data_IF_807637021154
#
_entry.id   IF_807637021154
#
_cell.length_a   1.000
_cell.length_b   1.000
_cell.length_c   1.000
_cell.angle_alpha   90.00
_cell.angle_beta   90.00
_cell.angle_gamma   90.00
#
_symmetry.space_group_name_H-M   'P 1'
#
loop_
_entity.id
_entity.type
_entity.pdbx_description
1 polymer ?
#
# COMPACT_ATOMS: atom_id res chain seq x y z
N UNK A 1 20.64 -5.37 -10.51
CA UNK A 1 19.47 -5.03 -9.39
C UNK A 1 19.76 -6.25 -8.13
N UNK A 2 20.05 -5.21 -6.92
CA UNK A 2 19.64 -5.86 -5.64
C UNK A 2 18.08 -7.05 -5.61
N UNK A 3 18.59 -8.01 -4.55
CA UNK A 3 17.53 -9.21 -4.65
C UNK A 3 17.00 -8.13 -3.46
N UNK A 4 15.02 -8.79 -3.60
CA UNK A 4 14.09 -8.61 -2.34
C UNK A 4 14.97 -9.18 -1.11
N UNK A 5 15.51 -10.39 -1.24
CA UNK A 5 16.51 -10.75 0.18
C UNK A 5 17.56 -9.67 0.78
N UNK A 6 18.36 -9.14 -0.30
CA UNK A 6 19.12 -8.04 0.09
C UNK A 6 18.93 -7.28 0.82
N UNK A 7 17.42 -6.32 -0.13
CA UNK A 7 16.89 -5.65 1.01
C UNK A 7 16.40 -5.84 2.09
N UNK A 8 15.73 -6.68 2.53
CA UNK A 8 15.38 -7.43 3.76
C UNK A 8 15.82 -8.07 4.57
N UNK A 9 17.34 -7.91 4.00
CA UNK A 9 19.01 -8.60 5.16
C UNK A 9 19.47 -6.91 5.27
N UNK A 10 19.15 -5.77 4.71
CA UNK A 10 19.59 -4.82 4.99
C UNK A 10 18.94 -3.72 6.11
N UNK A 11 17.86 -4.09 5.81
CA UNK A 11 16.45 -3.21 6.99
C UNK A 11 16.80 -3.98 8.03
N UNK A 12 17.03 -5.59 8.18
CA UNK A 12 16.84 -6.13 9.35
C UNK A 12 18.54 -5.87 10.31
N UNK A 13 19.47 -5.37 9.22
CA UNK A 13 20.35 -5.13 10.12
C UNK A 13 20.20 -3.75 10.66
N UNK A 14 18.70 -2.98 10.65
CA UNK A 14 18.99 -1.24 11.36
C UNK A 14 18.28 -1.80 12.85
N UNK A 15 18.50 -0.70 13.03
CA UNK A 15 17.69 -0.46 14.67
C UNK A 15 16.01 -0.94 14.63
N UNK A 16 15.12 -1.29 15.76
CA UNK A 16 13.83 -1.71 15.33
C UNK A 16 13.47 -0.51 14.92
N UNK A 17 13.67 0.82 15.45
CA UNK A 17 12.86 2.14 15.33
C UNK A 17 12.98 1.98 13.52
N UNK A 18 14.57 2.14 13.06
CA UNK A 18 14.51 2.28 11.90
C UNK A 18 13.63 0.96 10.74
N UNK A 19 13.59 -0.11 11.06
CA UNK A 19 12.99 -1.32 10.57
C UNK A 19 11.67 -0.77 11.06
N UNK A 20 10.91 -0.16 11.47
CA UNK A 20 9.24 -0.18 12.20
C UNK A 20 9.07 1.35 10.55
N UNK A 21 9.78 2.45 10.70
CA UNK A 21 10.13 3.53 9.63
C UNK A 21 10.00 3.18 8.43
N UNK A 22 11.18 1.68 8.19
CA UNK A 22 10.71 1.48 6.67
C UNK A 22 9.55 0.71 6.23
N UNK A 23 9.24 -0.26 7.27
CA UNK A 23 7.64 -1.20 6.69
C UNK A 23 6.75 0.13 7.00
N UNK A 24 6.50 0.87 7.64
CA UNK A 24 5.65 2.28 7.33
C UNK A 24 5.29 3.17 6.07
N UNK A 25 6.69 2.99 5.46
CA UNK A 25 6.93 3.63 4.07
C UNK A 25 6.29 2.65 3.04
N UNK A 26 5.93 1.88 3.44
CA UNK A 26 5.07 0.62 2.48
C UNK A 26 3.63 0.89 2.41
N UNK A 27 2.83 1.07 3.84
CA UNK A 27 1.48 1.24 4.29
C UNK A 27 1.27 2.96 3.49
N UNK A 28 2.61 3.94 3.80
CA UNK A 28 1.82 5.03 3.36
C UNK A 28 2.19 5.23 1.77
N UNK A 29 3.00 3.95 1.11
CA UNK A 29 2.84 3.94 -0.52
C UNK A 29 1.22 3.38 -0.93
N UNK A 30 0.96 2.38 -0.28
CA UNK A 30 -0.17 1.74 -0.94
C UNK A 30 -1.54 1.97 -0.16
N UNK A 31 -1.74 2.52 0.66
CA UNK A 31 -2.86 2.97 1.43
C UNK A 31 -3.57 3.83 1.17
N UNK A 32 -2.62 5.11 0.36
CA UNK A 32 -2.64 6.52 -0.08
C UNK A 32 -4.17 6.22 -0.71
N UNK A 33 -4.34 5.59 -1.85
CA UNK A 33 -5.88 5.82 -2.90
C UNK A 33 -7.10 5.51 -2.39
N UNK A 34 -7.29 5.23 -0.22
CA UNK A 34 -8.56 5.50 0.38
C UNK A 34 -8.96 6.61 0.10
N UNK A 35 -8.91 8.15 -0.65
CA UNK A 35 -9.29 9.26 -0.79
C UNK A 35 -10.02 9.13 -2.44
N UNK A 36 -10.02 7.87 -2.82
CA UNK A 36 -10.53 7.56 -4.31
C UNK A 36 -12.24 7.73 -3.91
N UNK A 37 -12.91 8.41 -5.06
CA UNK A 37 -14.45 8.72 -4.47
C UNK A 37 -15.34 7.48 -4.50
N UNK A 38 -14.88 6.36 -5.86
CA UNK A 38 -15.60 4.95 -5.86
C UNK A 38 -15.72 4.75 -4.62
N UNK A 39 -14.78 4.91 -3.59
CA UNK A 39 -14.84 4.18 -2.40
C UNK A 39 -16.69 4.83 -1.50
N UNK A 40 -16.92 5.40 -2.21
CA UNK A 40 -18.75 6.27 -1.85
C UNK A 40 -19.55 6.16 -2.83
N UNK A 41 -20.41 5.68 -2.80
CA UNK A 41 -21.15 5.23 -0.93
C UNK A 41 -20.45 3.96 -0.83
N UNK A 42 -20.04 2.97 -2.19
CA UNK A 42 -20.13 1.50 -1.93
C UNK A 42 -19.55 0.74 -0.43
N UNK A 43 -18.02 1.57 -0.43
CA UNK A 43 -16.54 1.10 0.12
C UNK A 43 -16.65 1.84 1.59
N UNK A 44 -17.81 2.18 2.20
CA UNK A 44 -17.15 3.36 3.27
C UNK A 44 -16.76 3.48 4.40
N UNK A 45 -16.64 2.04 5.22
CA UNK A 45 -15.61 1.27 5.85
C UNK A 45 -14.51 1.05 5.24
N UNK A 46 -14.19 0.73 4.18
CA UNK A 46 -13.18 -0.01 4.48
C UNK A 46 -12.61 1.68 3.76
N UNK A 47 -13.16 2.85 3.12
CA UNK A 47 -12.03 3.88 2.76
C UNK A 47 -11.86 4.08 4.34
N UNK A 48 -12.51 3.83 5.56
CA UNK A 48 -12.14 4.69 6.49
C UNK A 48 -10.90 3.71 7.27
N UNK A 49 -10.83 2.05 6.88
CA UNK A 49 -9.58 1.23 7.23
C UNK A 49 -8.51 2.07 6.34
N UNK A 50 -8.43 1.84 5.41
CA UNK A 50 -7.48 2.14 4.93
C UNK A 50 -7.07 4.26 4.87
N UNK A 51 -7.93 4.52 4.93
CA UNK A 51 -7.43 5.78 5.89
C UNK A 51 -6.61 5.93 7.23
N UNK A 52 -7.30 5.07 7.96
CA UNK A 52 -6.49 4.89 9.84
C UNK A 52 -5.18 4.03 9.13
N UNK A 53 -4.75 3.36 8.23
CA UNK A 53 -3.45 2.49 8.00
C UNK A 53 -2.99 3.91 7.56
N UNK A 54 -3.08 4.83 6.11
CA UNK A 54 -2.35 5.47 6.05
C UNK A 54 -1.69 6.74 6.84
N UNK A 55 -2.60 7.22 8.19
CA UNK A 55 -2.32 7.76 9.44
C UNK A 55 -1.45 6.73 10.44
N UNK A 56 -1.70 5.79 10.37
CA UNK A 56 -0.68 5.28 11.60
C UNK A 56 0.50 5.06 11.20
N UNK A 57 0.54 4.77 9.68
CA UNK A 57 2.24 4.60 9.26
C UNK A 57 2.77 5.57 8.79
N UNK A 58 2.46 7.13 8.84
CA UNK A 58 2.63 7.94 9.42
C UNK A 58 3.27 8.83 10.76
N UNK A 59 2.27 8.01 11.12
CA UNK A 59 2.44 8.46 13.56
C UNK A 59 4.07 7.13 13.57
N UNK A 60 3.74 6.29 12.91
CA UNK A 60 5.25 5.42 12.87
C UNK A 60 6.02 5.80 12.37
N UNK A 61 6.32 6.47 11.27
CA UNK A 61 7.51 6.84 10.73
C UNK A 61 7.73 7.99 11.51
N UNK A 62 7.13 8.60 12.20
CA UNK A 62 7.41 9.75 13.22
C UNK A 62 8.17 9.67 14.49
N UNK A 63 7.89 7.92 14.52
CA UNK A 63 8.48 7.57 16.33
C UNK A 63 7.18 8.68 17.27
N UNK A 64 6.00 8.46 16.48
CA UNK A 64 5.11 8.82 17.59
C UNK A 64 3.88 7.58 17.73
N UNK A 65 3.80 6.30 17.56
CA UNK A 65 2.47 5.78 17.33
C UNK A 65 2.80 4.38 18.83
N UNK A 66 1.99 4.67 19.36
CA UNK A 66 1.79 3.48 20.55
C UNK A 66 1.73 1.92 19.63
N UNK A 67 2.63 1.13 20.31
CA UNK A 67 2.34 -0.31 20.06
C UNK A 67 1.01 -1.15 19.81
N UNK A 68 0.23 -0.43 21.03
CA UNK A 68 -0.92 -0.86 21.22
C UNK A 68 -1.67 -0.47 20.06
N UNK A 69 -1.70 0.85 19.60
CA UNK A 69 -2.75 1.46 18.02
C UNK A 69 -2.38 0.81 16.80
N UNK A 70 -0.79 0.28 16.97
CA UNK A 70 -0.69 -0.81 15.50
C UNK A 70 -1.45 -1.89 15.87
N UNK A 71 -1.45 -2.66 16.92
CA UNK A 71 -2.62 -3.74 17.47
C UNK A 71 -3.76 -3.86 17.66
N UNK A 72 -4.30 -2.64 17.73
CA UNK A 72 -5.45 -2.37 17.82
C UNK A 72 -5.99 -2.33 15.98
N UNK A 73 -5.43 -1.35 15.20
CA UNK A 73 -5.94 -1.56 13.63
C UNK A 73 -5.23 -2.96 12.85
N UNK A 74 -4.39 -3.81 13.50
CA UNK A 74 -4.53 -4.64 13.09
C UNK A 74 -6.03 -5.70 13.10
N UNK A 75 -5.98 -5.82 14.44
CA UNK A 75 -7.76 -6.18 15.00
C UNK A 75 -8.83 -5.77 13.98
N UNK A 76 -8.54 -4.39 13.10
CA UNK A 76 -9.47 -3.63 12.60
C UNK A 76 -9.27 -3.92 10.87
N UNK A 77 -8.15 -4.24 10.19
CA UNK A 77 -7.97 -4.71 9.01
C UNK A 77 -8.20 -6.17 9.11
N UNK A 78 -8.35 -7.07 10.06
CA UNK A 78 -8.33 -8.30 9.72
C UNK A 78 -9.73 -8.18 9.91
N UNK A 79 -10.79 -7.78 10.78
CA UNK A 79 -12.11 -7.97 10.90
C UNK A 79 -12.30 -7.53 9.44
N UNK A 80 -11.53 -6.32 8.66
CA UNK A 80 -12.60 -6.08 7.24
C UNK A 80 -12.36 -7.25 6.75
N UNK A 81 -10.91 -8.26 6.37
CA UNK A 81 -11.13 -8.81 5.76
C UNK A 81 -11.76 -10.15 5.38
N UNK A 82 -12.03 -10.58 7.14
CA UNK A 82 -13.40 -11.58 7.09
C UNK A 82 -14.90 -11.09 6.59
N UNK A 83 -14.94 -9.64 6.65
CA UNK A 83 -16.38 -9.35 5.87
C UNK A 83 -16.27 -9.08 4.58
N UNK A 84 -15.02 -9.07 3.68
CA UNK A 84 -15.21 -8.72 2.40
C UNK A 84 -15.66 -9.64 1.74
N UNK A 85 -15.67 -9.56 0.66
CA UNK A 85 -16.45 -10.17 -0.76
C UNK A 85 -14.83 -10.28 -2.26
N UNK A 86 -14.66 -11.33 -1.75
CA UNK A 86 -13.05 -11.44 -2.55
C UNK A 86 -13.72 -11.51 -4.23
N UNK A 87 -14.87 -12.09 -4.19
CA UNK A 87 -15.31 -12.64 -5.50
C UNK A 87 -16.16 -11.19 -6.32
N UNK A 88 -15.95 -9.78 -5.44
CA UNK A 88 -17.54 -9.23 -5.22
C UNK A 88 -16.57 -8.27 -6.76
N UNK A 89 -17.19 -7.21 -7.25
CA UNK A 89 -17.06 -6.73 -8.22
C UNK A 89 -15.05 -6.02 -8.25
N UNK A 90 -14.88 -5.62 -9.18
CA UNK A 90 -13.43 -5.42 -9.47
C UNK A 90 -12.59 -4.29 -8.48
N UNK A 91 -13.35 -3.16 -8.17
CA UNK A 91 -12.87 -2.62 -7.35
C UNK A 91 -12.85 -2.59 -6.44
N UNK A 92 -13.82 -4.01 -5.44
CA UNK A 92 -13.60 -4.67 -4.80
C UNK A 92 -12.67 -5.54 -3.84
N UNK A 93 -12.22 -6.03 -5.39
CA UNK A 93 -10.99 -7.13 -4.72
C UNK A 93 -9.52 -6.16 -4.67
N UNK A 94 -9.86 -4.73 -5.75
CA UNK A 94 -8.66 -4.07 -5.59
C UNK A 94 -8.48 -3.24 -3.70
N UNK A 95 -9.52 -3.70 -3.06
CA UNK A 95 -9.95 -2.53 -1.70
C UNK A 95 -9.16 -3.96 -0.98
N UNK A 96 -9.73 -5.15 -1.05
CA UNK A 96 -9.36 -6.59 -0.77
C UNK A 96 -7.74 -6.45 -0.85
N UNK A 97 -7.28 -6.55 -1.67
CA UNK A 97 -5.61 -7.02 -1.67
C UNK A 97 -4.81 -6.08 -0.86
N UNK A 98 -5.49 -4.26 -1.25
CA UNK A 98 -4.88 -3.13 -0.09
C UNK A 98 -4.91 -3.77 1.36
N UNK A 99 -5.87 -4.25 1.95
CA UNK A 99 -6.59 -5.21 3.10
C UNK A 99 -5.25 -5.70 3.62
N UNK A 100 -5.29 -6.80 2.45
CA UNK A 100 -3.91 -7.49 2.70
C UNK A 100 -2.93 -7.16 3.21
N UNK A 101 -2.36 -6.56 1.62
CA UNK A 101 -1.22 -5.89 2.02
C UNK A 101 -1.15 -5.00 2.90
N UNK A 102 -1.94 -4.47 4.05
CA UNK A 102 -2.06 -3.71 5.33
C UNK A 102 -1.50 -4.73 6.48
N UNK A 103 -2.42 -5.97 6.22
CA UNK A 103 -2.10 -6.90 7.26
C UNK A 103 -1.02 -7.63 7.64
N UNK A 104 -0.17 -7.77 6.37
CA UNK A 104 1.15 -7.91 6.12
C UNK A 104 2.00 -7.55 7.02
N UNK A 105 2.15 -5.96 6.67
CA UNK A 105 3.18 -5.16 7.52
C UNK A 105 2.45 -4.77 8.32
N UNK A 106 1.21 -4.99 8.64
CA UNK A 106 1.17 -4.65 10.55
C UNK A 106 1.65 -5.69 11.48
N UNK A 107 1.84 -6.84 10.40
CA UNK A 107 2.53 -8.28 10.78
C UNK A 107 3.59 -7.95 11.49
N UNK A 108 4.53 -7.72 10.27
CA UNK A 108 5.85 -7.25 10.89
C UNK A 108 5.91 -5.75 11.66
N UNK A 109 5.32 -4.70 11.42
CA UNK A 109 5.42 -3.70 12.37
C UNK A 109 5.01 -3.95 14.04
N UNK A 110 4.26 -5.03 14.25
CA UNK A 110 4.04 -5.98 15.66
C UNK A 110 5.40 -6.76 16.08
N UNK A 111 6.10 -7.31 14.83
CA UNK A 111 7.17 -7.79 15.14
C UNK A 111 8.24 -7.78 13.91
N UNK A 112 8.95 -6.70 14.21
CA UNK A 112 10.07 -6.31 13.70
C UNK A 112 11.58 -6.89 13.07
N UNK A 113 11.51 -7.81 13.80
CA UNK A 113 12.87 -8.98 13.68
C UNK A 113 11.76 -10.20 12.87
N UNK A 114 10.49 -10.49 12.74
CA UNK A 114 10.50 -11.29 11.55
C UNK A 114 10.55 -11.08 9.91
N UNK A 115 11.88 -11.69 9.49
CA UNK A 115 12.05 -11.03 8.54
C UNK A 115 11.39 -11.89 7.15
N UNK A 116 10.64 -12.93 7.07
CA UNK A 116 10.07 -13.56 6.50
C UNK A 116 8.55 -12.35 6.13
N UNK A 117 7.63 -11.94 7.33
CA UNK A 117 6.64 -10.94 6.99
C UNK A 117 7.44 -10.16 6.35
N UNK A 118 8.42 -9.17 6.42
CA UNK A 118 8.83 -7.84 5.39
C UNK A 118 9.39 -8.16 4.20
N UNK A 119 9.69 -10.03 4.06
CA UNK A 119 10.01 -10.07 2.55
C UNK A 119 8.55 -10.40 1.73
N UNK A 120 7.25 -11.21 2.01
CA UNK A 120 6.30 -10.99 1.74
C UNK A 120 6.11 -9.60 1.71
N UNK A 121 6.24 -8.91 2.46
CA UNK A 121 5.08 -7.45 1.91
C UNK A 121 5.95 -6.95 1.16
N UNK A 122 7.74 -7.18 1.16
CA UNK A 122 8.02 -6.51 -0.07
C UNK A 122 7.80 -7.21 -1.45
N UNK A 123 7.92 -8.68 -1.59
CA UNK A 123 7.15 -8.83 -2.82
C UNK A 123 5.51 -8.99 -3.42
N UNK A 124 4.85 -8.37 -2.19
CA UNK A 124 3.10 -8.17 -2.64
C UNK A 124 3.11 -6.43 -3.23
N UNK A 125 4.02 -5.73 -2.83
CA UNK A 125 4.50 -4.46 -2.73
C UNK A 125 4.76 -4.23 -4.53
N UNK A 126 5.70 -5.98 -4.89
CA UNK A 126 5.98 -5.37 -6.00
C UNK A 126 5.18 -5.99 -6.70
N UNK A 127 4.32 -6.82 -7.06
CA UNK A 127 3.26 -7.51 -7.31
C UNK A 127 2.27 -6.05 -7.65
N UNK A 128 1.84 -5.74 -6.57
CA UNK A 128 0.93 -4.57 -6.73
C UNK A 128 1.38 -3.33 -7.51
N UNK A 129 2.54 -3.11 -7.39
CA UNK A 129 2.90 -2.19 -8.36
C UNK A 129 3.14 -2.01 -9.65
N UNK A 130 3.82 -4.11 -9.75
CA UNK A 130 3.66 -4.29 -11.89
C UNK A 130 2.38 -4.49 -11.88
N UNK A 131 1.03 -4.68 -11.39
CA UNK A 131 0.16 -5.10 -12.14
C UNK A 131 -0.95 -3.84 -12.35
N UNK A 132 -0.94 -2.54 -12.04
CA UNK A 132 -1.12 -1.56 -11.92
C UNK A 132 -0.42 -0.73 -12.93
N UNK A 133 1.08 -0.93 -12.57
CA UNK A 133 1.98 -0.43 -14.25
C UNK A 133 1.04 -1.09 -15.65
N UNK A 134 1.17 -2.74 -15.38
CA UNK A 134 0.53 -3.07 -16.59
C UNK A 134 -1.40 -2.93 -16.52
N UNK A 135 -1.73 -2.77 -16.38
CA UNK A 135 -3.46 -2.23 -15.77
C UNK A 135 -3.81 -1.05 -16.36
N UNK A 136 -2.44 -0.39 -16.03
CA UNK A 136 -2.53 1.45 -16.94
C UNK A 136 -2.52 1.42 -18.26
N UNK A 137 -1.20 0.34 -18.59
CA UNK A 137 -0.79 0.40 -20.20
C UNK A 137 -1.94 -0.26 -20.66
N UNK A 138 -2.60 -1.87 -20.75
CA UNK A 138 -3.50 -1.93 -21.29
C UNK A 138 -5.15 -1.21 -21.45
N UNK A 139 -5.15 -0.81 -20.34
CA UNK A 139 -6.18 0.12 -20.17
C UNK A 139 -6.71 1.07 -20.73
N UNK A 140 -5.36 1.85 -20.99
CA UNK A 140 -5.62 3.13 -21.25
C UNK A 140 -4.38 3.58 -22.51
N UNK A 141 -3.96 2.72 -23.25
CA UNK A 141 -3.18 2.67 -24.72
C UNK A 141 -4.15 3.59 -25.71
N UNK A 142 -4.32 5.00 -25.58
CA UNK A 142 -5.30 5.33 -26.51
C UNK A 142 -6.11 6.69 -26.55
N UNK A 143 -6.53 6.65 -25.07
CA UNK A 143 -7.52 8.08 -25.11
C UNK A 143 -7.27 9.43 -24.78
N UNK A 144 -5.94 9.98 -24.49
CA UNK A 144 -5.60 11.01 -24.39
C UNK A 144 -3.51 11.06 -24.13
N UNK A 145 -3.75 10.36 -24.72
CA UNK A 145 -1.68 9.96 -24.33
C UNK A 145 -0.94 10.05 -23.11
N UNK A 146 -2.22 9.73 -22.06
CA UNK A 146 -1.51 9.21 -21.36
C UNK A 146 -1.46 8.09 -20.98
N UNK A 147 0.22 8.04 -19.86
CA UNK A 147 0.60 7.00 -19.52
C UNK A 147 0.84 6.75 -18.25
N UNK A 148 0.72 5.21 -17.49
CA UNK A 148 1.27 5.12 -16.24
C UNK A 148 2.41 5.31 -16.04
N UNK A 149 3.01 5.50 -14.83
CA UNK A 149 4.14 6.34 -14.21
C UNK A 149 4.68 4.88 -14.50
N UNK A 150 6.46 4.29 -14.30
CA UNK A 150 6.99 3.12 -14.12
C UNK A 150 6.55 2.84 -12.20
N UNK A 151 5.46 2.53 -12.05
CA UNK A 151 5.61 1.58 -10.82
C UNK A 151 6.27 1.10 -10.55
N UNK A 152 6.64 0.17 -10.98
CA UNK A 152 7.90 -1.14 -10.32
C UNK A 152 9.17 -0.36 -10.17
N UNK A 153 9.50 0.28 -11.15
CA UNK A 153 10.84 0.98 -11.14
C UNK A 153 10.86 1.98 -9.92
N UNK A 154 9.66 2.74 -10.00
CA UNK A 154 9.61 3.78 -8.94
C UNK A 154 9.35 2.71 -7.73
N UNK A 155 8.76 2.12 -7.24
CA UNK A 155 8.89 1.07 -6.09
C UNK A 155 10.47 0.64 -5.54
N UNK A 156 11.02 -0.01 -6.42
CA UNK A 156 11.87 -0.72 -6.32
C UNK A 156 13.33 0.63 -5.73
N UNK A 157 13.27 1.60 -6.50
CA UNK A 157 13.60 2.82 -5.96
C UNK A 157 13.43 3.34 -4.68
N UNK A 158 12.33 3.13 -4.26
CA UNK A 158 11.84 3.54 -2.99
C UNK A 158 12.31 2.73 -2.00
N UNK A 159 12.02 1.54 -2.39
CA UNK A 159 12.44 0.60 -1.06
C UNK A 159 14.39 0.06 -1.12
N UNK A 160 14.93 0.42 -2.10
CA UNK A 160 16.41 0.75 -2.32
C UNK A 160 17.14 1.75 -1.39
N UNK A 161 16.49 2.78 -1.94
CA UNK A 161 16.73 3.86 -0.81
C UNK A 161 16.54 3.54 0.67
N UNK A 162 15.32 3.09 1.24
CA UNK A 162 14.45 3.05 2.04
C UNK A 162 15.33 2.20 3.06
N UNK A 163 16.00 1.19 2.25
CA UNK A 163 16.89 0.17 3.01
C UNK A 163 18.17 0.37 3.37
N UNK A 164 18.71 1.34 2.63
CA UNK A 164 20.52 2.46 2.15
C UNK A 164 20.74 3.69 2.82
N UNK A 165 19.35 4.67 3.01
CA UNK A 165 20.10 5.82 3.40
C UNK A 165 18.90 6.20 4.70
N UNK A 166 19.02 7.42 5.23
CA UNK A 166 18.80 7.66 6.12
C UNK A 166 17.51 7.79 6.17
N UNK A 167 16.06 7.25 6.89
CA UNK A 167 15.03 7.87 6.70
C UNK A 167 14.19 8.69 7.64
N UNK A 168 14.20 10.02 6.49
CA UNK A 168 14.09 10.63 7.16
C UNK A 168 12.55 11.60 6.32
N UNK A 169 12.10 13.06 5.96
CA UNK A 169 11.13 13.64 5.73
C UNK A 169 11.44 13.11 4.20
N UNK A 170 12.52 12.93 3.45
CA UNK A 170 12.61 12.94 2.09
C UNK A 170 12.45 11.11 1.72
N UNK A 171 12.63 10.66 2.73
CA UNK A 171 11.75 9.23 2.35
C UNK A 171 10.37 9.44 1.97
N UNK A 172 9.59 10.18 3.27
CA UNK A 172 8.45 10.03 3.11
C UNK A 172 7.48 10.95 2.68
N UNK A 173 8.46 11.87 1.26
CA UNK A 173 8.15 12.59 0.42
C UNK A 173 7.85 11.49 -1.03
N UNK A 174 8.93 11.37 -0.48
CA UNK A 174 9.42 10.15 -1.84
C UNK A 174 8.09 8.92 -1.83
N UNK A 175 7.78 8.38 -0.93
CA UNK A 175 6.69 7.37 -0.95
C UNK A 175 5.38 7.89 -0.58
N UNK A 176 5.11 9.48 -0.43
CA UNK A 176 3.86 10.37 -0.87
C UNK A 176 4.03 10.56 -2.19
N UNK A 177 5.26 10.78 -3.12
CA UNK A 177 4.92 10.92 -4.54
C UNK A 177 4.09 9.92 -5.11
N UNK A 178 4.92 8.78 -4.80
CA UNK A 178 4.38 7.05 -4.90
C UNK A 178 2.73 7.17 -4.83
N UNK A 179 2.64 7.03 -4.08
CA UNK A 179 1.31 7.27 -3.14
C UNK A 179 0.41 7.83 -4.37
N UNK A 180 0.31 9.34 -4.64
CA UNK A 180 -0.38 9.99 -5.29
C UNK A 180 0.18 9.43 -6.88
N UNK A 181 0.85 9.03 -7.35
CA UNK A 181 0.75 8.45 -8.90
C UNK A 181 0.11 7.15 -9.16
N UNK A 182 0.09 6.27 -8.10
CA UNK A 182 -0.31 4.89 -7.61
C UNK A 182 -1.76 5.11 -7.54
N UNK A 183 -2.42 6.20 -7.19
CA UNK A 183 -3.91 6.84 -6.89
C UNK A 183 -4.25 7.02 -8.38
N UNK A 184 -3.29 7.38 -8.93
CA UNK A 184 -4.09 8.17 -10.11
C UNK A 184 -4.42 6.99 -11.23
N UNK A 185 -3.45 6.08 -11.23
CA UNK A 185 -3.40 4.89 -12.06
C UNK A 185 -4.71 4.18 -11.46
N UNK A 186 -4.79 3.59 -10.29
CA UNK A 186 -6.35 3.90 -9.50
C UNK A 186 -7.50 4.40 -10.31
N UNK A 187 -7.56 5.86 -10.06
CA UNK A 187 -8.81 6.32 -10.42
C UNK A 187 -8.81 6.79 -12.27
N UNK A 188 -8.18 6.12 -12.70
CA UNK A 188 -8.32 5.72 -14.27
C UNK A 188 -8.85 4.69 -14.62
N UNK A 189 -8.30 3.44 -14.34
CA UNK A 189 -8.33 2.12 -14.41
C UNK A 189 -9.53 1.37 -14.22
N UNK A 190 -10.58 2.34 -13.10
CA UNK A 190 -11.67 1.46 -12.57
C UNK A 190 -12.52 2.58 -12.87
N UNK A 191 -13.83 2.13 -13.29
CA UNK A 191 -14.97 3.29 -13.59
C UNK A 191 -16.35 2.87 -11.91
N UNK A 192 -16.98 4.15 -12.53
CA UNK A 192 -18.45 3.84 -11.52
C UNK A 192 -18.97 2.25 -11.16
N UNK A 193 -18.76 1.28 -12.17
CA UNK A 193 -19.55 0.30 -12.23
C UNK A 193 -18.81 -1.10 -11.95
N UNK A 194 -17.21 -0.75 -11.74
CA UNK A 194 -16.27 -1.65 -11.33
C UNK A 194 -16.75 -1.95 -9.42
N UNK A 195 -17.06 -0.42 -9.03
CA UNK A 195 -17.07 0.05 -7.80
C UNK A 195 -18.51 -0.87 -7.55
N UNK A 196 -19.61 -1.00 -8.61
CA UNK A 196 -20.85 -1.50 -8.13
C UNK A 196 -21.94 -0.44 -8.80
N UNK A 197 -21.60 0.37 -9.12
CA UNK A 197 -22.68 1.77 -9.57
C UNK A 197 -23.30 1.55 -10.58
N UNK A 198 -23.70 0.22 -11.72
CA UNK A 198 -24.10 -0.28 -12.26
C UNK A 198 -25.88 -1.28 -12.16
N UNK A 199 -25.61 -1.34 -10.70
CA UNK A 199 -26.69 -2.80 -10.17
C UNK A 199 -27.85 -2.13 -10.49
N UNK A 200 -28.43 -0.72 -10.39
CA UNK A 200 -30.06 -0.60 -10.27
C UNK A 200 -30.30 -0.28 -11.53
N UNK A 201 -29.87 -0.38 -13.20
CA UNK A 201 -30.68 -0.17 -13.99
C UNK A 201 -31.23 -0.71 -14.87
#
# INVERSE_FOLDING_TARGET
>A
MIEVSEVVELVLGRDVEERRRAAALLLVRYAGFHGDRRFSPWFPREQRVLGDVAQVARQVFAGHAPDARVADLKDVVQAGLEDSDPDGPPFAAEVFDHLVFADEVLAFLSCPENGEALARAYERAEELAEAHEEMGREGYEGEDGWKPAALGELEWAARTRDAQDALDNVALDRSAAFASLYADVIARCYTDEDAGGGLDS
#
